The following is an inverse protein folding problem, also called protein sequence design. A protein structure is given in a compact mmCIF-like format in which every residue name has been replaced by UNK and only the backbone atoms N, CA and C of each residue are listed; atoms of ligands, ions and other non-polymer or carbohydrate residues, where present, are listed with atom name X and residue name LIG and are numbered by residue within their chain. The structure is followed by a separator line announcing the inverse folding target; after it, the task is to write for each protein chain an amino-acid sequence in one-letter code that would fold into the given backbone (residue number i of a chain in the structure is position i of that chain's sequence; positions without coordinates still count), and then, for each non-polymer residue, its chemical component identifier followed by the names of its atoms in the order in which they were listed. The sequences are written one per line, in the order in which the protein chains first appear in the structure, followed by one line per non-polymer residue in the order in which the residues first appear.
data_IF_365754243441
#
_entry.id   IF_365754243441
#
_cell.length_a   1.000
_cell.length_b   1.000
_cell.length_c   1.000
_cell.angle_alpha   90.00
_cell.angle_beta   90.00
_cell.angle_gamma   90.00
#
_symmetry.space_group_name_H-M   'P 1'
#
loop_
_entity.id
_entity.type
_entity.pdbx_description
1 polymer ?
#
# COMPACT_ATOMS: atom_id res chain seq x y z
N UNK A 1 19.84 23.80 -44.59
CA UNK A 1 18.50 22.73 -44.37
C UNK A 1 18.50 23.03 -42.61
N UNK A 2 17.26 23.38 -42.75
CA UNK A 2 16.85 23.69 -41.07
C UNK A 2 15.98 22.99 -40.38
N UNK A 3 16.86 22.87 -39.36
CA UNK A 3 16.47 21.59 -38.22
C UNK A 3 15.34 22.70 -37.08
N UNK A 4 14.10 21.55 -37.57
CA UNK A 4 12.70 22.48 -36.90
C UNK A 4 13.12 21.32 -35.41
N UNK A 5 13.61 21.74 -34.53
CA UNK A 5 13.28 21.03 -33.25
C UNK A 5 11.50 21.00 -32.59
N UNK A 6 11.17 20.56 -32.75
CA UNK A 6 9.86 20.22 -32.19
C UNK A 6 10.06 19.98 -30.71
N UNK A 7 9.32 21.13 -29.30
CA UNK A 7 9.29 20.76 -27.97
C UNK A 7 8.21 20.54 -27.98
N UNK A 8 7.91 19.10 -27.39
CA UNK A 8 6.08 18.22 -27.04
C UNK A 8 6.58 19.09 -25.50
N UNK A 9 5.31 19.74 -25.05
CA UNK A 9 5.19 20.13 -24.19
C UNK A 9 3.99 18.58 -23.64
N UNK A 10 4.49 17.96 -22.49
CA UNK A 10 3.91 16.59 -21.98
C UNK A 10 3.19 17.49 -20.52
N UNK A 11 1.53 18.10 -21.26
CA UNK A 11 0.32 18.09 -19.86
C UNK A 11 0.35 16.90 -19.24
N UNK A 12 0.72 16.49 -18.05
CA UNK A 12 0.71 15.52 -17.13
C UNK A 12 -0.96 15.91 -16.46
N UNK A 13 -2.12 15.03 -16.78
CA UNK A 13 -3.43 15.38 -16.70
C UNK A 13 -3.54 14.27 -15.21
N UNK A 14 -3.28 15.08 -13.88
CA UNK A 14 -3.16 14.48 -12.65
C UNK A 14 -4.98 13.90 -12.45
N UNK A 15 -5.03 12.47 -12.78
CA UNK A 15 -6.93 12.11 -12.10
C UNK A 15 -6.52 12.07 -10.79
N UNK A 16 -7.03 13.15 -10.41
CA UNK A 16 -7.60 12.88 -8.14
C UNK A 16 -8.54 12.21 -8.38
N UNK A 17 -8.40 10.80 -8.40
CA UNK A 17 -9.58 9.71 -7.75
C UNK A 17 -10.25 10.27 -6.72
N UNK A 18 -10.91 11.05 -6.70
CA UNK A 18 -11.54 11.97 -5.07
C UNK A 18 -12.76 11.08 -4.94
N UNK A 19 -12.92 9.78 -4.54
CA UNK A 19 -13.99 9.08 -3.90
C UNK A 19 -14.86 9.17 -2.81
N UNK A 20 -13.96 10.77 -2.36
CA UNK A 20 -14.37 10.56 -1.08
C UNK A 20 -15.17 12.31 -0.78
N UNK A 21 -16.31 12.24 0.03
CA UNK A 21 -16.76 13.39 0.45
C UNK A 21 -15.43 14.39 1.05
N UNK A 22 -16.16 15.54 1.00
CA UNK A 22 -15.29 16.92 1.53
C UNK A 22 -15.46 16.96 2.70
N UNK A 23 -16.69 16.55 3.40
CA UNK A 23 -16.78 16.10 5.05
C UNK A 23 -15.87 15.49 5.10
N UNK A 24 -15.84 13.92 4.71
CA UNK A 24 -14.72 13.04 5.39
C UNK A 24 -13.65 13.87 5.26
N UNK A 25 -13.18 13.80 4.26
CA UNK A 25 -11.60 14.48 3.93
C UNK A 25 -11.27 15.72 5.29
N UNK A 26 -12.52 16.56 5.56
CA UNK A 26 -11.75 17.39 6.54
C UNK A 26 -12.16 16.94 8.44
N UNK A 27 -13.12 15.92 8.44
CA UNK A 27 -13.09 15.08 9.43
C UNK A 27 -11.48 14.32 9.27
N UNK A 28 -11.20 13.23 8.60
CA UNK A 28 -9.77 12.77 8.52
C UNK A 28 -8.80 14.00 9.03
N UNK A 29 -8.61 15.35 7.87
CA UNK A 29 -7.51 16.23 7.93
C UNK A 29 -6.99 16.64 9.65
N UNK A 30 -8.60 16.87 10.47
CA UNK A 30 -8.71 17.42 11.11
C UNK A 30 -8.33 16.16 12.82
N UNK A 31 -8.41 14.91 12.29
CA UNK A 31 -7.63 14.00 13.49
C UNK A 31 -6.35 13.43 12.92
N UNK A 32 -5.61 13.99 11.96
CA UNK A 32 -4.42 13.28 11.33
C UNK A 32 -4.64 12.12 10.99
N UNK A 33 -5.76 11.64 10.37
CA UNK A 33 -5.70 10.33 9.51
C UNK A 33 -5.78 10.67 8.03
N UNK A 34 -5.65 9.97 7.15
CA UNK A 34 -6.09 9.16 5.89
C UNK A 34 -7.02 8.56 5.62
N UNK A 35 -7.55 8.76 4.63
CA UNK A 35 -8.49 7.25 4.09
C UNK A 35 -7.52 5.94 4.42
N UNK A 36 -6.70 5.62 4.16
CA UNK A 36 -5.64 4.88 4.28
C UNK A 36 -5.61 4.02 5.75
N UNK A 37 -5.59 4.92 6.64
CA UNK A 37 -5.29 4.44 8.02
C UNK A 37 -6.22 5.01 9.40
N UNK A 38 -7.23 5.57 8.53
CA UNK A 38 -8.44 4.95 9.40
C UNK A 38 -9.20 3.83 9.44
N UNK A 39 -9.56 3.71 11.06
CA UNK A 39 -9.33 2.12 11.66
C UNK A 39 -8.09 1.28 11.53
N UNK A 40 -6.94 1.19 10.58
CA UNK A 40 -5.75 1.00 10.25
C UNK A 40 -4.76 1.46 11.05
N UNK A 41 -4.88 2.20 12.45
CA UNK A 41 -3.91 2.47 13.11
C UNK A 41 -4.30 3.86 13.18
N UNK A 42 -4.77 4.83 12.71
CA UNK A 42 -5.53 6.04 13.17
C UNK A 42 -7.08 6.09 13.01
N UNK A 43 -6.91 6.58 14.44
CA UNK A 43 -8.66 6.44 15.02
C UNK A 43 -9.58 7.75 15.00
N UNK A 44 -10.40 8.40 14.20
CA UNK A 44 -11.15 9.61 13.94
C UNK A 44 -11.97 9.91 15.63
N UNK A 45 -11.87 8.92 16.32
CA UNK A 45 -12.79 9.30 17.62
C UNK A 45 -11.37 9.55 18.82
N UNK A 46 -9.91 9.86 18.00
CA UNK A 46 -9.04 10.30 18.72
C UNK A 46 -8.37 11.25 18.64
N UNK A 47 -7.84 11.97 19.48
CA UNK A 47 -7.33 13.26 19.23
C UNK A 47 -6.10 12.98 18.52
N UNK A 48 -5.67 14.38 17.22
CA UNK A 48 -4.29 14.09 16.52
C UNK A 48 -3.41 13.85 17.50
N UNK A 49 -3.07 14.43 18.49
CA UNK A 49 -2.04 14.35 19.15
C UNK A 49 -1.94 12.47 19.72
N UNK A 50 -3.39 12.58 19.93
CA UNK A 50 -3.23 10.99 21.06
C UNK A 50 -2.49 9.76 19.13
N UNK A 51 -3.30 10.81 18.23
CA UNK A 51 -2.85 9.31 16.95
C UNK A 51 -1.98 9.71 16.41
N UNK A 52 -0.87 10.86 16.56
CA UNK A 52 0.59 11.42 16.28
C UNK A 52 1.19 9.95 17.24
N UNK A 53 1.14 10.23 18.28
CA UNK A 53 1.59 9.17 19.74
C UNK A 53 1.29 7.77 19.47
N UNK A 54 0.05 7.36 18.81
CA UNK A 54 0.39 5.59 18.82
C UNK A 54 0.87 5.38 17.27
N UNK A 55 0.85 6.14 16.49
CA UNK A 55 2.03 6.13 15.18
C UNK A 55 3.61 6.19 15.83
N UNK A 56 4.01 6.99 16.39
CA UNK A 56 5.24 6.96 17.33
C UNK A 56 5.53 5.73 17.78
N UNK A 57 4.40 5.32 19.16
CA UNK A 57 5.03 4.17 19.46
C UNK A 57 4.96 2.92 18.57
N UNK A 58 4.47 2.43 17.57
CA UNK A 58 4.30 1.40 16.62
C UNK A 58 5.80 0.84 16.68
N UNK A 59 6.03 -0.55 16.66
CA UNK A 59 7.04 -0.65 16.18
C UNK A 59 7.36 -0.87 14.91
N UNK A 60 8.71 -0.50 14.18
CA UNK A 60 8.86 -0.65 13.14
C UNK A 60 8.71 -2.28 12.54
N UNK A 61 8.09 -2.36 11.88
CA UNK A 61 8.08 -3.79 10.99
C UNK A 61 9.62 -4.16 10.24
N UNK A 62 9.89 -5.06 10.94
CA UNK A 62 11.32 -5.88 10.74
C UNK A 62 11.35 -6.49 9.27
N UNK A 63 12.54 -5.78 8.32
CA UNK A 63 12.10 -6.47 7.06
C UNK A 63 12.37 -8.18 7.12
N UNK A 64 13.05 -8.60 8.19
CA UNK A 64 13.45 -10.03 8.27
C UNK A 64 11.83 -10.68 8.37
N UNK A 65 10.53 -10.18 9.31
CA UNK A 65 9.49 -10.70 9.24
C UNK A 65 8.40 -10.39 8.29
N UNK A 66 8.69 -9.39 7.07
CA UNK A 66 8.45 -9.10 5.78
C UNK A 66 9.03 -10.60 4.41
N UNK A 67 10.14 -10.73 4.74
CA UNK A 67 10.95 -11.96 4.12
C UNK A 67 10.48 -13.00 4.34
N UNK A 68 10.19 -13.04 5.58
CA UNK A 68 9.40 -14.84 6.08
C UNK A 68 8.19 -15.06 5.63
N UNK A 69 7.49 -13.69 6.04
CA UNK A 69 6.02 -13.72 5.03
C UNK A 69 6.08 -13.82 3.30
N UNK A 70 6.86 -13.12 2.69
CA UNK A 70 7.00 -13.11 1.51
C UNK A 70 7.94 -14.88 0.67
N UNK A 71 8.37 -15.32 1.36
CA UNK A 71 9.00 -16.13 1.36
C UNK A 71 7.63 -18.02 1.80
N UNK A 72 6.85 -17.38 2.60
CA UNK A 72 6.19 -18.41 2.98
C UNK A 72 4.97 -18.49 1.81
N UNK A 73 4.78 -17.26 1.29
CA UNK A 73 3.30 -17.11 0.41
C UNK A 73 4.12 -17.92 -0.94
N UNK A 74 5.17 -17.97 -1.56
CA UNK A 74 5.54 -18.88 -2.71
C UNK A 74 5.15 -20.25 -2.92
N UNK A 75 5.08 -20.12 -3.62
CA UNK A 75 3.87 -21.79 -4.36
C UNK A 75 2.23 -21.66 -3.55
N UNK A 76 1.88 -20.88 -2.77
CA UNK A 76 0.39 -21.04 -2.66
C UNK A 76 0.02 -20.42 -3.30
N UNK A 77 -1.56 -20.49 -3.63
CA UNK A 77 -2.21 -20.42 -4.74
C UNK A 77 -2.98 -18.64 -4.28
N UNK A 78 -3.27 -17.84 -5.19
CA UNK A 78 -3.02 -16.66 -5.24
C UNK A 78 -4.58 -16.02 -3.95
N UNK A 79 -5.26 -16.97 -3.81
CA UNK A 79 -6.14 -16.62 -3.02
C UNK A 79 -5.91 -17.05 -1.59
N UNK A 80 -5.08 -18.27 -1.82
CA UNK A 80 -5.11 -18.47 -0.01
C UNK A 80 -3.45 -17.80 0.37
N UNK A 81 -2.54 -17.23 -0.40
CA UNK A 81 -2.01 -15.74 -0.26
C UNK A 81 -2.32 -14.58 0.50
N UNK A 82 -3.19 -14.39 -0.47
CA UNK A 82 -3.90 -12.85 -0.09
C UNK A 82 -4.70 -13.42 0.94
N UNK A 83 -5.57 -14.09 1.40
CA UNK A 83 -5.51 -14.55 3.01
C UNK A 83 -4.41 -14.74 3.84
N UNK A 84 -3.77 -14.84 3.74
CA UNK A 84 -2.30 -15.08 4.19
C UNK A 84 -1.95 -13.84 4.72
N UNK A 85 -1.84 -13.06 3.63
CA UNK A 85 -1.71 -11.36 3.61
C UNK A 85 -2.09 -10.33 4.60
N UNK A 86 -3.70 -10.78 4.64
CA UNK A 86 -4.83 -10.12 5.10
C UNK A 86 -4.72 -10.23 6.74
N UNK A 87 -4.59 -11.59 6.87
CA UNK A 87 -4.14 -12.16 8.52
C UNK A 87 -2.99 -11.79 9.28
N UNK A 88 -2.18 -11.57 8.07
CA UNK A 88 -0.50 -11.24 8.73
C UNK A 88 -0.42 -9.80 8.55
N UNK A 89 -1.82 -8.78 8.70
CA UNK A 89 -2.09 -7.29 8.68
C UNK A 89 -1.53 -6.13 7.77
N UNK A 90 -0.95 -7.09 5.74
CA UNK A 90 -0.84 -6.69 4.92
C UNK A 90 -1.86 -5.92 4.55
N UNK A 91 -1.99 -4.50 3.67
CA UNK A 91 -3.22 -4.04 3.37
C UNK A 91 -3.00 -4.09 1.66
N UNK A 92 -4.02 -4.48 1.21
CA UNK A 92 -4.04 -4.30 -0.43
C UNK A 92 -3.85 -2.52 -0.83
N UNK A 93 -2.60 -2.50 -1.66
CA UNK A 93 -2.77 -1.07 -2.39
C UNK A 93 -2.66 -1.39 -3.88
N UNK A 94 -1.96 -2.08 -4.16
CA UNK A 94 -2.78 -2.53 -6.15
C UNK A 94 -3.33 -4.10 -6.10
N UNK A 95 -3.62 -4.05 -7.51
CA UNK A 95 -3.63 -5.44 -8.18
C UNK A 95 -3.11 -6.74 -7.27
N UNK A 96 -2.01 -6.45 -7.04
CA UNK A 96 -0.90 -7.54 -6.88
C UNK A 96 0.13 -6.68 -5.64
N UNK A 97 -0.13 -5.82 -5.07
CA UNK A 97 0.36 -5.37 -4.10
C UNK A 97 -0.03 -5.05 -2.87
N UNK A 98 1.22 -5.65 -1.86
CA UNK A 98 0.70 -5.60 -0.29
C UNK A 98 1.56 -5.13 0.31
N UNK A 99 0.74 -3.89 1.58
CA UNK A 99 2.06 -3.05 2.08
C UNK A 99 1.26 -3.39 3.60
N UNK A 100 3.15 -3.15 4.69
CA UNK A 100 2.76 -2.94 5.55
C UNK A 100 3.98 -2.56 6.43
N UNK A 101 3.26 -1.71 7.00
CA UNK A 101 4.90 -0.49 7.52
C UNK A 101 5.36 -0.18 6.34
N UNK A 102 6.97 0.30 6.24
CA UNK A 102 7.21 0.77 5.03
C UNK A 102 7.50 -0.06 3.94
N UNK A 103 6.93 -1.64 3.84
CA UNK A 103 7.29 -2.58 3.21
C UNK A 103 6.14 -2.74 2.22
N UNK A 104 6.44 -2.85 0.83
CA UNK A 104 5.28 -3.64 -0.22
C UNK A 104 6.05 -4.53 -0.47
N UNK A 105 5.14 -6.32 -0.49
CA UNK A 105 5.68 -7.21 -1.27
C UNK A 105 4.36 -7.15 -2.64
N UNK A 106 5.44 -7.33 -3.75
CA UNK A 106 4.23 -7.19 -4.96
C UNK A 106 4.70 -9.00 -4.83
N UNK A 107 3.57 -9.77 -5.61
CA UNK A 107 3.16 -10.67 -6.04
C UNK A 107 3.36 -11.09 -7.20
N UNK A 108 3.89 -12.04 -7.72
CA UNK A 108 3.34 -12.76 -9.23
C UNK A 108 2.71 -13.62 -9.47
N UNK A 109 1.81 -13.72 -10.04
CA UNK A 109 0.78 -14.86 -10.34
C UNK A 109 0.79 -15.84 -11.52
N UNK A 110 1.45 -17.26 -11.53
CA UNK A 110 1.67 -17.77 -12.74
C UNK A 110 0.01 -18.59 -12.81
N UNK A 111 -0.85 -18.07 -14.06
CA UNK A 111 -1.92 -18.60 -14.57
C UNK A 111 -2.14 -20.49 -14.92
N UNK A 112 -0.85 -20.68 -15.08
CA UNK A 112 -0.18 -21.74 -15.82
C UNK A 112 0.17 -22.58 -14.93
N UNK A 113 0.56 -21.98 -13.85
CA UNK A 113 0.62 -22.81 -12.31
C UNK A 113 -0.61 -22.59 -11.43
N UNK A 114 -1.61 -23.10 -12.10
CA UNK A 114 -2.70 -23.15 -10.93
C UNK A 114 -2.86 -21.81 -10.33
N UNK A 115 -2.87 -20.68 -10.62
CA UNK A 115 -3.14 -19.54 -10.31
C UNK A 115 -1.89 -19.35 -8.92
N UNK A 116 -0.70 -20.21 -9.05
CA UNK A 116 0.21 -19.74 -7.63
C UNK A 116 0.96 -18.41 -8.05
N UNK A 117 1.29 -18.19 -6.68
CA UNK A 117 2.63 -16.89 -6.86
C UNK A 117 3.83 -17.55 -6.68
N UNK A 118 4.76 -16.99 -8.00
CA UNK A 118 5.51 -17.52 -8.24
C UNK A 118 6.65 -16.53 -7.77
N UNK A 119 6.69 -15.59 -7.45
CA UNK A 119 7.64 -14.38 -6.97
C UNK A 119 6.89 -13.40 -5.83
N UNK A 120 7.37 -12.96 -5.08
CA UNK A 120 7.24 -11.89 -4.19
C UNK A 120 8.27 -11.18 -3.52
N UNK A 121 8.64 -9.98 -4.90
CA UNK A 121 9.55 -8.73 -4.55
C UNK A 121 8.99 -8.15 -3.05
N UNK A 122 10.05 -7.66 -2.65
CA UNK A 122 9.88 -6.96 -1.48
C UNK A 122 10.16 -5.37 -1.65
N UNK A 123 9.68 -4.48 -1.74
CA UNK A 123 9.77 -3.02 -2.52
C UNK A 123 10.22 -2.19 -0.75
N UNK A 124 10.66 -1.29 -1.07
CA UNK A 124 10.66 0.03 -0.06
C UNK A 124 9.21 0.84 -0.46
N UNK A 125 8.38 1.09 0.40
CA UNK A 125 6.99 1.79 0.56
C UNK A 125 7.42 3.19 1.31
N UNK A 126 6.85 4.46 0.96
CA UNK A 126 6.22 5.41 1.39
C UNK A 126 4.86 5.93 0.60
N UNK A 127 4.41 6.34 1.35
CA UNK A 127 2.72 7.21 0.89
C UNK A 127 3.00 8.28 0.75
#
# INVERSE_FOLDING_TARGET
MKKIILAGLILSVTFTAQAISEGYRKQLDKFGCTQMNDGHGCDIHKTKAQNQAAAAKAKPVAIGEVRGDAETILGMRANVALDYLLNHKYQPYGESDYVKGKWMIRVVIDKNKDYQVVNAQILPFSQ
#
